data_IF_011115347634
#
_entry.id   IF_011115347634
#
_cell.length_a   1.000
_cell.length_b   1.000
_cell.length_c   1.000
_cell.angle_alpha   90.00
_cell.angle_beta   90.00
_cell.angle_gamma   90.00
#
_symmetry.space_group_name_H-M   'P 1'
#
loop_
_entity.id
_entity.type
_entity.pdbx_description
1 polymer ?
#
# COMPACT_ATOMS: atom_id res chain seq x y z
N UNK A 1 -7.30 6.82 -11.44
CA UNK A 1 -6.76 6.29 -10.40
C UNK A 1 -6.53 6.81 -9.07
N UNK A 2 -5.60 8.14 -9.15
CA UNK A 2 -5.38 8.64 -7.57
C UNK A 2 -5.68 9.45 -7.75
N UNK A 3 -6.62 9.88 -8.87
CA UNK A 3 -7.52 11.59 -8.73
C UNK A 3 -8.75 11.25 -7.83
N UNK A 4 -9.24 9.69 -7.79
CA UNK A 4 -10.56 9.47 -7.48
C UNK A 4 -10.13 9.58 -5.98
N UNK A 5 -9.08 8.70 -5.42
CA UNK A 5 -8.14 8.02 -4.37
C UNK A 5 -8.26 9.93 -3.62
N UNK A 6 -7.60 10.92 -4.34
CA UNK A 6 -6.90 11.79 -3.56
C UNK A 6 -8.35 12.59 -3.33
N UNK A 7 -9.65 12.64 -4.41
CA UNK A 7 -11.15 13.55 -3.55
C UNK A 7 -11.48 12.15 -2.54
N UNK A 8 -11.99 11.32 -2.53
CA UNK A 8 -12.16 10.52 -1.18
C UNK A 8 -11.19 9.99 -0.20
N UNK A 9 -9.75 10.75 -0.27
CA UNK A 9 -9.21 10.54 1.00
C UNK A 9 -9.52 12.16 2.23
N UNK A 10 -10.05 12.68 2.13
CA UNK A 10 -10.41 14.00 3.20
C UNK A 10 -11.72 13.30 3.60
N UNK A 11 -12.60 12.70 3.39
CA UNK A 11 -13.70 12.04 3.69
C UNK A 11 -13.63 10.77 4.41
N UNK A 12 -12.34 10.33 4.40
CA UNK A 12 -12.03 9.11 5.64
C UNK A 12 -11.16 9.75 6.40
N UNK A 13 -10.26 10.47 6.05
CA UNK A 13 -9.11 10.97 7.26
C UNK A 13 -9.38 12.59 7.76
N UNK A 14 -10.03 13.21 6.58
CA UNK A 14 -9.80 15.02 7.17
C UNK A 14 -8.86 15.27 6.29
N UNK A 15 -8.06 14.77 5.82
CA UNK A 15 -6.29 15.15 5.26
C UNK A 15 -6.58 15.37 3.59
N UNK A 16 -6.26 16.63 3.07
CA UNK A 16 -6.48 17.02 1.44
C UNK A 16 -4.62 16.67 1.28
N UNK A 17 -4.76 15.16 0.12
CA UNK A 17 -3.89 15.40 -0.67
C UNK A 17 -3.65 15.33 -2.21
N UNK A 18 -3.01 15.86 -3.15
CA UNK A 18 -2.65 16.04 -4.21
C UNK A 18 -2.96 14.33 -4.67
N UNK A 19 -3.15 13.99 -6.05
CA UNK A 19 -3.04 12.46 -6.87
C UNK A 19 -1.64 12.31 -6.57
N UNK A 20 -0.54 13.11 -6.99
CA UNK A 20 0.66 12.73 -6.85
C UNK A 20 1.20 12.48 -5.59
N UNK A 21 0.63 13.54 -4.65
CA UNK A 21 1.03 12.79 -3.17
C UNK A 21 0.70 11.19 -2.47
N UNK A 22 -0.83 11.22 -3.37
CA UNK A 22 -0.92 10.05 -2.94
C UNK A 22 -0.45 8.44 -3.31
N UNK A 23 0.38 9.35 -4.94
CA UNK A 23 1.47 7.87 -5.29
C UNK A 23 2.18 7.69 -4.65
N UNK A 24 2.48 9.49 -4.41
CA UNK A 24 4.38 8.92 -3.89
C UNK A 24 4.05 8.68 -2.41
N UNK A 25 3.47 8.00 -1.56
CA UNK A 25 3.35 8.23 -0.56
C UNK A 25 3.10 6.44 -0.94
N UNK A 26 2.08 6.17 -1.48
CA UNK A 26 1.93 4.92 -1.65
C UNK A 26 3.52 3.71 -1.83
N UNK A 27 3.99 4.36 -2.87
CA UNK A 27 5.38 4.12 -3.12
C UNK A 27 6.17 3.89 -1.95
N UNK A 28 6.02 5.16 -1.40
CA UNK A 28 7.08 4.81 0.18
C UNK A 28 6.64 4.13 0.92
N UNK A 29 5.28 3.73 1.22
CA UNK A 29 5.34 2.46 2.05
C UNK A 29 5.61 1.42 1.26
N UNK A 30 5.37 1.13 0.70
CA UNK A 30 5.74 -0.48 -0.82
C UNK A 30 7.08 -0.47 -0.67
N UNK A 31 7.88 0.65 -0.68
CA UNK A 31 9.84 0.56 -0.64
C UNK A 31 9.75 -0.22 0.89
N UNK A 32 9.44 0.85 1.92
CA UNK A 32 9.65 0.48 3.43
C UNK A 32 8.90 -0.87 4.07
N UNK A 33 8.00 -1.45 3.29
CA UNK A 33 7.87 -2.89 3.52
C UNK A 33 8.55 -3.61 2.77
N UNK A 34 8.57 -3.62 1.59
CA UNK A 34 9.29 -4.55 1.02
C UNK A 34 10.96 -4.49 1.10
N UNK A 35 11.33 -3.69 2.00
CA UNK A 35 13.01 -3.06 2.61
C UNK A 35 12.89 -4.41 3.51
N UNK A 36 12.20 -4.04 4.60
CA UNK A 36 11.39 -4.84 5.80
C UNK A 36 11.75 -6.01 5.65
N UNK A 37 10.98 -6.46 4.91
CA UNK A 37 10.42 -7.79 4.74
C UNK A 37 11.99 -8.73 4.46
N UNK A 38 12.40 -7.76 3.02
CA UNK A 38 13.82 -8.35 2.84
C UNK A 38 14.79 -8.70 4.00
N UNK A 39 14.91 -7.49 4.75
CA UNK A 39 15.80 -7.42 5.66
C UNK A 39 15.91 -8.72 6.92
N UNK A 40 14.51 -9.19 7.12
CA UNK A 40 14.04 -9.83 8.15
C UNK A 40 13.73 -11.24 7.70
N UNK A 41 14.35 -11.40 6.44
CA UNK A 41 14.61 -12.92 5.61
C UNK A 41 16.16 -13.17 5.79
N UNK A 42 17.10 -11.85 6.13
CA UNK A 42 18.27 -12.35 5.99
C UNK A 42 18.88 -12.82 7.14
N UNK A 43 19.75 -14.01 7.12
CA UNK A 43 20.37 -14.38 8.85
C UNK A 43 21.47 -13.50 8.96
N UNK A 44 21.52 -13.22 10.71
CA UNK A 44 22.29 -12.36 11.43
C UNK A 44 22.44 -10.60 11.48
N UNK A 45 21.28 -10.38 10.57
CA UNK A 45 20.88 -9.19 10.83
C UNK A 45 19.45 -9.06 12.01
N UNK A 46 19.16 -8.06 12.62
CA UNK A 46 18.08 -8.20 14.18
C UNK A 46 16.82 -7.85 13.33
N UNK A 47 15.95 -8.81 13.00
CA UNK A 47 14.56 -8.07 12.55
C UNK A 47 13.85 -7.13 13.20
N UNK A 48 13.44 -6.38 11.92
CA UNK A 48 12.78 -5.04 12.10
C UNK A 48 11.47 -5.46 12.53
N UNK A 49 10.29 -4.20 12.66
CA UNK A 49 8.99 -4.10 12.50
C UNK A 49 8.35 -4.40 11.19
N UNK A 50 7.77 -4.84 10.25
CA UNK A 50 7.33 -4.27 9.05
C UNK A 50 5.95 -3.67 9.20
N UNK A 51 6.36 -2.49 8.58
CA UNK A 51 5.20 -1.40 8.30
C UNK A 51 3.51 -1.82 7.53
N UNK A 52 2.95 -1.78 8.36
CA UNK A 52 1.58 -1.92 7.59
C UNK A 52 1.55 -3.57 7.20
N UNK A 53 2.01 -4.41 8.04
CA UNK A 53 2.53 -5.54 7.56
C UNK A 53 0.86 -6.04 7.39
N UNK A 54 -0.35 -6.31 8.49
CA UNK A 54 -1.47 -6.96 7.83
C UNK A 54 -2.18 -6.16 6.56
N UNK A 55 -2.01 -4.81 6.56
CA UNK A 55 -2.71 -3.98 5.59
C UNK A 55 -2.47 -4.44 4.33
N UNK A 56 -0.89 -5.08 3.75
CA UNK A 56 -0.72 -5.08 2.97
C UNK A 56 -0.08 -6.48 2.12
N UNK A 57 -0.84 -7.24 3.75
CA UNK A 57 -1.42 -8.88 3.21
C UNK A 57 -2.51 -8.58 2.49
N UNK A 58 -3.34 -7.98 2.98
CA UNK A 58 -4.80 -8.18 2.88
C UNK A 58 -4.91 -7.63 1.01
N UNK A 59 -3.78 -6.18 1.13
CA UNK A 59 -3.76 -5.94 -0.18
C UNK A 59 -3.48 -7.00 -1.32
N UNK A 60 -2.19 -7.39 -0.65
CA UNK A 60 -1.88 -8.69 -1.71
C UNK A 60 -2.34 -10.12 -1.75
N UNK A 61 -3.46 -10.16 -1.39
CA UNK A 61 -4.10 -11.31 -1.36
C UNK A 61 -5.64 -11.11 -2.39
N UNK A 62 -5.97 -9.77 -1.88
CA UNK A 62 -7.13 -9.14 -3.05
C UNK A 62 -6.56 -9.64 -4.46
N UNK A 63 -6.85 -10.98 -5.12
CA UNK A 63 -6.50 -11.09 -6.16
C UNK A 63 -7.53 -10.61 -7.16
N UNK A 64 -7.78 -9.61 -8.06
CA UNK A 64 -8.43 -8.87 -8.67
C UNK A 64 -8.04 -9.38 -10.18
N UNK A 65 -7.37 -10.64 -10.48
CA UNK A 65 -6.98 -11.64 -11.58
C UNK A 65 -8.77 -12.45 -11.91
N UNK A 66 -9.71 -12.14 -11.10
CA UNK A 66 -10.94 -13.28 -10.64
C UNK A 66 -12.27 -12.25 -11.06
N UNK A 67 -11.60 -11.27 -10.82
CA UNK A 67 -12.89 -10.31 -11.40
C UNK A 67 -13.10 -10.07 -12.50
N UNK A 68 -14.57 -10.26 -12.75
CA UNK A 68 -14.61 -9.78 -14.53
C UNK A 68 -14.40 -8.18 -14.69
N UNK A 69 -14.03 -7.65 -15.86
CA UNK A 69 -13.42 -6.28 -16.14
C UNK A 69 -14.66 -5.67 -15.95
N UNK A 70 -16.06 -5.52 -15.79
CA UNK A 70 -17.01 -5.04 -15.36
C UNK A 70 -16.79 -4.72 -13.73
N UNK A 71 -16.47 -5.42 -12.97
CA UNK A 71 -16.14 -4.87 -11.72
C UNK A 71 -15.25 -4.39 -11.47
N UNK A 72 -14.08 -4.08 -12.02
CA UNK A 72 -12.95 -3.56 -11.66
C UNK A 72 -13.21 -2.30 -11.87
N UNK A 73 -13.28 -1.34 -11.39
CA UNK A 73 -13.83 0.24 -11.21
C UNK A 73 -12.59 1.07 -10.63
#
# INVERSE_FOLDING_TARGET
MWTAIAAELPHETGIERSPLQCENRLKTVNHRYNNARKRNRQSGVNPIEVPYADEMSKLAAVDYSVLPESQIR
#
